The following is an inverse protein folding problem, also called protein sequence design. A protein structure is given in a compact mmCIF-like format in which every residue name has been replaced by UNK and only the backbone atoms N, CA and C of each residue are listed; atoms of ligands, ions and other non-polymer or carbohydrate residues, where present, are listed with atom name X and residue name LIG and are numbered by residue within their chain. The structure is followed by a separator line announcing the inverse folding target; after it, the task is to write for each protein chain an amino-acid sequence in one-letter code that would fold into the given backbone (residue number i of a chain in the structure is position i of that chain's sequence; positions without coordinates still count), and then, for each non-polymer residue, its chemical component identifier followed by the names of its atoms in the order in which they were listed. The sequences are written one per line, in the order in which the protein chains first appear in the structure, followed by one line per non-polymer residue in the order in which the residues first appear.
data_IF_198007330963
#
_entry.id   IF_198007330963
#
_cell.length_a   1.000
_cell.length_b   1.000
_cell.length_c   1.000
_cell.angle_alpha   90.00
_cell.angle_beta   90.00
_cell.angle_gamma   90.00
#
_symmetry.space_group_name_H-M   'P 1'
#
loop_
_entity.id
_entity.type
_entity.pdbx_description
1 polymer ?
#
# COMPACT_ATOMS: atom_id res chain seq x y z
N UNK A 1 72.80 -5.35 4.48
CA UNK A 1 71.90 -5.91 3.64
C UNK A 1 71.07 -6.26 4.98
N UNK A 2 69.57 -5.81 4.74
CA UNK A 2 68.77 -6.00 5.89
C UNK A 2 67.14 -6.50 4.97
N UNK A 3 66.90 -7.41 5.50
CA UNK A 3 65.80 -8.27 5.03
C UNK A 3 64.45 -7.75 5.22
N UNK A 4 63.87 -7.20 4.63
CA UNK A 4 62.53 -6.58 4.79
C UNK A 4 60.72 -7.87 5.20
N UNK A 5 60.24 -7.91 6.04
CA UNK A 5 59.31 -8.43 6.14
C UNK A 5 58.05 -8.40 5.10
N UNK A 6 57.79 -9.86 4.48
CA UNK A 6 56.57 -9.94 3.82
C UNK A 6 55.56 -9.09 4.25
N UNK A 7 54.90 -8.10 3.77
CA UNK A 7 53.22 -7.92 4.63
C UNK A 7 52.12 -8.13 3.10
N UNK A 8 51.90 -9.07 3.74
CA UNK A 8 50.66 -10.03 2.90
C UNK A 8 49.10 -8.59 2.79
N UNK A 9 48.89 -8.67 1.71
CA UNK A 9 47.83 -7.55 2.01
C UNK A 9 46.90 -8.61 1.52
N UNK A 10 45.83 -8.54 2.23
CA UNK A 10 44.40 -9.58 2.08
C UNK A 10 43.76 -8.45 1.42
N UNK A 11 42.84 -8.21 0.57
CA UNK A 11 42.50 -7.48 -0.41
C UNK A 11 40.87 -7.61 0.44
N UNK A 12 39.85 -6.57 0.56
CA UNK A 12 38.77 -6.55 1.46
C UNK A 12 37.95 -7.24 0.21
N UNK A 13 36.92 -7.81 0.60
CA UNK A 13 35.94 -9.04 -0.22
C UNK A 13 34.81 -7.73 -0.63
N UNK A 14 34.75 -8.08 -1.81
CA UNK A 14 33.53 -6.79 -2.54
C UNK A 14 32.63 -6.76 -1.76
N UNK A 15 32.43 -5.42 -0.67
CA UNK A 15 30.73 -4.99 -0.16
C UNK A 15 30.02 -4.97 -1.26
N UNK A 16 28.83 -6.31 -1.07
CA UNK A 16 27.76 -6.23 -1.91
C UNK A 16 27.25 -4.71 -1.92
N UNK A 17 27.14 -4.14 -2.68
CA UNK A 17 26.50 -2.57 -2.66
C UNK A 17 25.03 -3.05 -2.75
N UNK A 18 24.43 -3.37 -1.53
CA UNK A 18 23.15 -3.58 -1.58
C UNK A 18 22.33 -2.25 -1.97
N UNK A 19 21.45 -2.17 -3.07
CA UNK A 19 20.61 -1.34 -3.17
C UNK A 19 19.69 -0.67 -2.08
N UNK A 20 19.84 0.12 -1.36
CA UNK A 20 19.16 0.62 -0.40
C UNK A 20 17.36 0.52 -0.65
N UNK A 21 17.25 0.75 -1.91
CA UNK A 21 15.51 1.23 -2.21
C UNK A 21 15.14 -0.40 -2.17
N UNK A 22 16.04 -1.19 -2.72
CA UNK A 22 15.38 -3.02 -3.05
C UNK A 22 15.44 -3.37 -1.61
N UNK A 23 16.58 -3.05 -0.59
CA UNK A 23 16.51 -3.99 0.37
C UNK A 23 15.18 -3.22 1.53
N UNK A 24 15.30 -2.15 1.67
CA UNK A 24 13.60 -1.11 2.26
C UNK A 24 12.60 -1.81 1.53
N UNK A 25 12.55 -1.97 0.06
CA UNK A 25 11.14 -2.78 -0.20
C UNK A 25 11.20 -3.63 0.32
N UNK A 26 12.06 -4.67 0.37
CA UNK A 26 12.06 -5.96 1.04
C UNK A 26 11.72 -6.10 2.37
N UNK A 27 12.33 -5.26 3.51
CA UNK A 27 12.06 -5.14 4.97
C UNK A 27 10.78 -4.66 4.82
N UNK A 28 10.47 -3.59 4.35
CA UNK A 28 8.30 -3.25 3.96
C UNK A 28 7.81 -4.31 3.86
N UNK A 29 7.79 -5.14 2.54
CA UNK A 29 7.26 -6.37 2.21
C UNK A 29 7.15 -7.53 3.45
N UNK A 30 8.10 -7.66 4.53
CA UNK A 30 7.97 -8.41 5.35
C UNK A 30 7.59 -7.96 6.90
N UNK A 31 6.71 -6.71 6.69
CA UNK A 31 5.83 -6.30 7.96
C UNK A 31 4.70 -5.60 6.94
N UNK A 32 4.45 -6.15 5.86
CA UNK A 32 2.82 -5.74 5.45
C UNK A 32 2.36 -6.34 5.04
N UNK A 33 0.70 -6.32 5.12
CA UNK A 33 -0.33 -7.53 4.78
C UNK A 33 -1.02 -7.17 3.69
N UNK A 34 -1.50 -8.28 3.17
CA UNK A 34 -2.68 -8.08 2.36
C UNK A 34 -4.14 -7.25 2.78
N UNK A 35 -4.69 -6.49 2.73
CA UNK A 35 -6.10 -6.07 2.59
C UNK A 35 -7.22 -6.84 1.95
N UNK A 36 -7.48 -7.84 2.16
CA UNK A 36 -8.67 -8.11 1.71
C UNK A 36 -9.92 -8.35 1.99
N UNK A 37 -11.11 -8.39 1.00
CA UNK A 37 -12.42 -7.84 1.38
C UNK A 37 -13.09 -8.84 1.22
N UNK A 38 -14.51 -9.08 1.60
CA UNK A 38 -15.29 -10.46 2.06
C UNK A 38 -15.48 -11.01 0.88
N UNK A 39 -15.32 -10.56 -0.54
CA UNK A 39 -15.06 -11.61 -1.54
C UNK A 39 -14.22 -12.20 -1.97
N UNK A 40 -13.15 -12.23 -1.19
CA UNK A 40 -11.47 -12.70 -0.91
C UNK A 40 -10.59 -12.69 -1.75
N UNK A 41 -10.91 -11.07 -2.13
CA UNK A 41 -9.66 -10.18 -3.12
C UNK A 41 -9.40 -9.32 -2.35
N UNK A 42 -8.56 -9.04 -3.15
CA UNK A 42 -7.10 -7.95 -2.55
C UNK A 42 -6.79 -6.60 -2.65
N UNK A 43 -6.62 -5.77 -1.97
CA UNK A 43 -6.63 -4.43 -2.50
C UNK A 43 -5.62 -4.23 -2.90
N UNK A 44 -5.85 -3.90 -4.25
CA UNK A 44 -4.08 -3.58 -5.53
C UNK A 44 -4.30 -2.54 -6.32
N UNK A 45 -3.09 -2.18 -6.24
CA UNK A 45 -2.57 -1.05 -7.27
C UNK A 45 -2.85 -1.89 -8.34
N UNK A 46 -3.56 -0.79 -9.42
CA UNK A 46 -3.87 -2.11 -10.95
C UNK A 46 -2.26 -1.56 -11.50
N UNK A 47 -2.42 -3.03 -11.86
CA UNK A 47 -1.72 -3.89 -12.73
C UNK A 47 -0.27 -3.73 -12.34
N UNK A 48 -0.11 -3.68 -10.72
CA UNK A 48 0.97 -3.34 -9.59
C UNK A 48 2.16 -2.47 -10.14
N UNK A 49 1.09 -0.76 -11.03
CA UNK A 49 1.94 -0.17 -10.84
C UNK A 49 2.80 0.36 -9.85
N UNK A 50 3.35 1.05 -9.31
CA UNK A 50 4.20 2.28 -8.65
C UNK A 50 3.76 3.60 -8.74
N UNK A 51 3.54 3.85 -10.03
CA UNK A 51 3.09 5.38 -10.20
C UNK A 51 1.98 5.97 -9.28
N UNK A 52 2.25 7.80 -9.19
CA UNK A 52 1.70 8.77 -8.47
C UNK A 52 0.09 8.38 -9.88
N UNK A 53 -1.03 8.26 -9.06
CA UNK A 53 -2.35 8.40 -9.31
C UNK A 53 -2.53 7.28 -9.75
N UNK A 54 -2.03 5.96 -9.85
CA UNK A 54 -2.17 4.54 -10.22
C UNK A 54 -3.80 4.10 -9.77
N UNK A 55 -4.53 3.92 -9.93
CA UNK A 55 -6.08 3.34 -9.38
C UNK A 55 -5.81 2.05 -8.82
N UNK A 56 -6.40 2.29 -7.55
CA UNK A 56 -6.40 0.98 -6.98
C UNK A 56 -8.14 0.13 -7.44
N UNK A 57 -7.60 -1.63 -7.39
CA UNK A 57 -8.74 -2.37 -7.93
C UNK A 57 -8.89 -3.22 -6.65
N UNK A 58 -10.02 -3.94 -6.55
CA UNK A 58 -9.76 -5.51 -6.27
C UNK A 58 -9.29 -6.22 -7.36
N UNK A 59 -8.50 -7.12 -6.78
CA UNK A 59 -7.50 -8.20 -7.30
C UNK A 59 -7.40 -9.62 -7.01
N UNK A 60 -7.29 -10.93 -7.32
CA UNK A 60 -6.84 -12.31 -7.13
C UNK A 60 -5.88 -11.85 -6.03
N UNK A 61 -5.57 -12.33 -4.95
CA UNK A 61 -4.64 -11.91 -3.96
C UNK A 61 -2.55 -12.74 -4.53
N UNK A 62 -2.39 -11.87 -4.82
CA UNK A 62 -1.00 -12.40 -5.02
C UNK A 62 0.12 -11.78 -3.98
N UNK A 63 1.75 -12.20 -4.62
CA UNK A 63 2.86 -11.69 -3.71
C UNK A 63 3.42 -10.38 -4.95
N UNK A 64 2.45 -9.62 -4.59
CA UNK A 64 2.98 -8.36 -5.22
C UNK A 64 3.14 -6.85 -4.59
N UNK A 65 4.00 -6.64 -4.85
CA UNK A 65 4.46 -4.69 -3.76
C UNK A 65 3.08 -4.13 -4.02
N UNK A 66 2.35 -4.10 -4.75
CA UNK A 66 1.48 -3.16 -5.14
C UNK A 66 0.03 -3.63 -4.62
N UNK A 67 -0.02 -5.18 -3.82
CA UNK A 67 -0.92 -5.65 -3.17
C UNK A 67 -0.50 -5.53 -1.51
N UNK A 68 0.91 -5.32 -1.00
CA UNK A 68 1.08 -5.52 0.40
C UNK A 68 0.76 -4.10 0.98
N UNK A 69 0.13 -3.94 1.67
CA UNK A 69 -0.32 -2.59 2.77
C UNK A 69 0.35 -2.78 4.11
N UNK A 70 0.72 -1.38 4.27
CA UNK A 70 0.79 -1.27 5.82
C UNK A 70 0.52 -0.15 6.98
N UNK A 71 0.11 0.24 7.75
CA UNK A 71 0.23 1.05 8.54
C UNK A 71 0.99 1.77 8.28
N UNK A 72 0.93 3.56 8.10
CA UNK A 72 2.26 3.98 8.00
C UNK A 72 1.87 5.48 8.59
N UNK A 73 3.22 5.63 9.84
CA UNK A 73 2.96 7.48 10.33
C UNK A 73 1.64 7.61 11.29
N UNK A 74 0.75 6.15 11.21
CA UNK A 74 0.13 6.06 12.67
C UNK A 74 -1.68 6.19 11.73
N UNK A 75 -1.88 6.98 10.79
CA UNK A 75 -3.44 6.97 10.21
C UNK A 75 -2.79 6.79 8.05
N UNK A 76 -1.52 6.55 7.84
CA UNK A 76 -1.47 6.42 6.67
C UNK A 76 -1.68 4.81 5.89
N UNK A 77 -2.01 4.30 4.87
CA UNK A 77 -2.17 3.00 4.71
C UNK A 77 -1.04 2.96 3.47
N UNK A 78 -0.21 2.44 3.05
CA UNK A 78 1.79 2.26 2.27
C UNK A 78 1.29 1.23 2.02
N UNK A 79 1.18 0.84 0.20
CA UNK A 79 1.66 -0.16 -0.32
C UNK A 79 3.43 -0.56 -0.36
N UNK A 80 4.07 -1.42 -0.67
CA UNK A 80 5.10 -1.87 -1.16
C UNK A 80 5.91 -1.01 -2.22
N UNK A 81 4.72 -0.19 -2.42
CA UNK A 81 6.06 0.60 -3.53
C UNK A 81 5.80 1.98 -2.73
N UNK A 82 5.70 1.81 -1.35
CA UNK A 82 5.71 3.02 -0.79
C UNK A 82 4.61 4.48 -1.20
N UNK A 83 3.85 4.03 -1.79
CA UNK A 83 2.69 4.54 -2.15
C UNK A 83 0.85 4.08 -1.29
N UNK A 84 0.44 5.64 -0.74
CA UNK A 84 -0.40 5.06 0.07
C UNK A 84 -2.02 5.72 -0.38
N UNK A 85 -3.29 5.40 0.46
CA UNK A 85 -4.05 4.94 -0.52
C UNK A 85 -4.52 6.54 -0.45
N UNK A 86 -5.35 6.93 -1.34
CA UNK A 86 -5.33 8.14 -1.36
C UNK A 86 -7.07 8.56 -2.36
N UNK A 87 -7.53 9.63 -1.46
CA UNK A 87 -8.98 9.69 -2.01
C UNK A 87 -8.54 11.02 -2.29
N UNK A 88 -8.11 11.35 -3.56
CA UNK A 88 -7.50 12.75 -4.04
C UNK A 88 -8.32 14.27 -4.31
N UNK A 89 -9.69 14.02 -3.97
CA UNK A 89 -10.14 15.43 -3.68
C UNK A 89 -11.73 15.03 -2.73
N UNK A 90 -11.51 16.13 -2.00
CA UNK A 90 -12.97 16.18 -0.98
C UNK A 90 -13.79 16.30 -1.50
N UNK A 91 -15.16 15.70 -1.65
CA UNK A 91 -16.25 16.60 -2.43
C UNK A 91 -18.21 15.49 -1.80
N UNK A 92 -18.98 15.59 -1.59
CA UNK A 92 -19.82 15.05 -1.40
C UNK A 92 -20.17 13.34 -2.61
N UNK A 93 -19.70 13.73 -4.21
CA UNK A 93 -19.76 12.72 -4.95
C UNK A 93 -18.70 11.57 -4.33
N UNK A 94 -18.82 10.57 -4.82
CA UNK A 94 -17.96 8.97 -4.78
C UNK A 94 -16.41 9.74 -5.33
N UNK A 95 -15.71 8.93 -5.09
CA UNK A 95 -14.07 9.62 -5.36
C UNK A 95 -13.07 8.28 -5.23
N UNK A 96 -12.68 7.79 -7.44
CA UNK A 96 -11.83 6.98 -7.26
C UNK A 96 -10.90 7.55 -6.62
N UNK A 97 -10.30 6.03 -5.80
CA UNK A 97 -8.87 6.11 -4.89
C UNK A 97 -8.27 5.46 -6.34
N UNK A 98 -7.02 6.22 -6.12
CA UNK A 98 -5.57 6.09 -6.17
C UNK A 98 -4.54 5.61 -5.30
N UNK A 99 -3.20 5.27 -5.23
CA UNK A 99 -2.10 5.43 -4.84
C UNK A 99 -1.57 6.96 -4.81
N UNK A 100 -0.82 7.05 -4.06
CA UNK A 100 0.12 8.20 -4.39
C UNK A 100 1.38 8.82 -2.85
N UNK A 101 2.18 9.14 -3.39
CA UNK A 101 3.31 9.65 -2.41
C UNK A 101 2.26 10.48 -0.85
N UNK A 102 3.23 10.80 0.23
CA UNK A 102 2.82 11.56 1.37
C UNK A 102 2.66 13.16 0.76
N UNK A 103 0.94 13.26 0.54
CA UNK A 103 0.72 14.36 0.33
C UNK A 103 0.50 15.34 1.48
N UNK A 104 0.45 16.57 1.15
CA UNK A 104 0.45 17.93 2.55
C UNK A 104 -1.15 18.39 1.83
N UNK A 105 -1.78 19.61 2.98
CA UNK A 105 -3.32 20.09 2.67
C UNK A 105 -4.12 19.13 2.56
N UNK A 106 -5.26 19.43 1.30
CA UNK A 106 -6.68 18.66 1.46
C UNK A 106 -6.62 17.07 1.28
N UNK A 107 -5.36 16.72 0.47
CA UNK A 107 -4.99 15.98 0.53
C UNK A 107 -4.04 14.72 1.05
N UNK A 108 -3.55 15.31 1.87
CA UNK A 108 -2.91 14.53 3.08
C UNK A 108 -4.58 14.23 4.10
N UNK A 109 -5.45 14.87 4.76
CA UNK A 109 -6.73 14.51 4.64
C UNK A 109 -6.85 13.34 4.44
N UNK A 110 -6.95 13.03 2.89
CA UNK A 110 -7.29 12.21 2.30
C UNK A 110 -6.51 11.18 2.02
N UNK A 111 -5.30 10.71 2.37
CA UNK A 111 -4.88 9.71 3.10
C UNK A 111 -4.91 8.77 4.69
N UNK A 112 -5.59 9.87 5.63
CA UNK A 112 -5.99 9.38 6.86
C UNK A 112 -6.92 8.24 6.34
N UNK A 113 -6.98 6.84 6.97
CA UNK A 113 -7.56 5.66 7.15
C UNK A 113 -7.41 4.94 8.84
N UNK A 114 -8.36 4.82 9.04
CA UNK A 114 -9.06 3.90 10.19
C UNK A 114 -9.86 3.29 9.75
N UNK A 115 -9.07 1.62 10.73
CA UNK A 115 -10.35 0.38 10.51
C UNK A 115 -10.93 0.14 11.64
N UNK A 116 -12.42 1.00 11.20
CA UNK A 116 -13.55 0.75 12.31
C UNK A 116 -14.42 -0.19 12.04
N UNK A 117 -14.71 -1.55 12.94
CA UNK A 117 -15.45 -2.76 12.51
C UNK A 117 -15.11 -3.08 11.50
N UNK A 118 -14.68 -3.71 10.92
CA UNK A 118 -14.06 -3.88 9.48
C UNK A 118 -14.24 -2.87 8.11
N UNK A 119 -14.42 -1.76 8.47
CA UNK A 119 -14.28 -0.78 7.50
C UNK A 119 -13.42 0.02 7.52
N UNK A 120 -12.89 0.29 6.49
CA UNK A 120 -11.43 1.62 6.69
C UNK A 120 -12.22 2.75 6.29
N UNK A 121 -12.23 3.47 7.10
CA UNK A 121 -13.32 4.90 7.28
C UNK A 121 -12.08 6.35 7.06
N UNK A 122 -12.10 6.88 6.08
CA UNK A 122 -11.25 8.08 5.84
C UNK A 122 -11.60 9.41 6.72
N UNK A 123 -10.61 10.38 7.05
CA UNK A 123 -10.84 11.55 7.52
C UNK A 123 -12.37 12.29 7.20
N UNK A 124 -12.86 11.98 6.23
CA UNK A 124 -13.98 12.61 5.35
C UNK A 124 -15.20 11.84 5.14
N UNK A 125 -15.16 11.17 6.65
CA UNK A 125 -16.16 10.03 6.99
C UNK A 125 -16.55 9.20 5.62
N UNK A 126 -16.22 8.41 4.51
CA UNK A 126 -16.33 7.81 3.44
C UNK A 126 -15.71 6.29 3.68
N UNK A 127 -15.99 5.26 3.42
CA UNK A 127 -15.35 3.94 3.65
C UNK A 127 -14.84 3.83 2.12
N UNK A 128 -13.53 2.93 2.39
CA UNK A 128 -12.95 2.07 1.36
C UNK A 128 -14.05 0.62 0.36
N UNK A 129 -14.56 1.27 -0.64
CA UNK A 129 -15.13 0.53 -0.70
C UNK A 129 -15.32 0.00 -2.42
N UNK A 130 -15.70 -1.79 -3.17
CA UNK A 130 -15.68 -2.44 -3.76
C UNK A 130 -17.10 -1.97 -4.36
N UNK A 131 -17.91 -1.37 -5.00
CA UNK A 131 -18.70 -1.03 -5.55
C UNK A 131 -19.66 -2.30 -5.91
N UNK A 132 -21.20 -2.74 -5.71
CA UNK A 132 -22.11 -3.43 -5.93
C UNK A 132 -21.83 -4.90 -5.36
N UNK A 133 -20.92 -5.11 -4.58
CA UNK A 133 -20.43 -6.31 -3.77
C UNK A 133 -20.12 -7.26 -4.83
N UNK A 134 -19.17 -6.63 -6.03
CA UNK A 134 -19.05 -6.91 -6.95
C UNK A 134 -17.73 -8.34 -7.06
N UNK A 135 -17.25 -9.59 -7.42
CA UNK A 135 -16.35 -10.45 -7.21
C UNK A 135 -15.46 -10.73 -8.46
N UNK A 136 -15.21 -9.78 -9.05
CA UNK A 136 -14.94 -9.74 -9.87
C UNK A 136 -13.02 -8.95 -9.99
N UNK A 137 -12.75 -9.28 -10.67
CA UNK A 137 -10.94 -8.99 -10.75
C UNK A 137 -11.06 -7.63 -11.43
N UNK A 138 -9.93 -6.93 -10.93
CA UNK A 138 -9.97 -4.91 -11.65
C UNK A 138 -11.14 -3.94 -11.35
N UNK A 139 -12.10 -4.74 -10.49
CA UNK A 139 -12.97 -3.88 -10.38
C UNK A 139 -12.53 -2.52 -9.19
N UNK A 140 -12.52 -1.10 -9.57
CA UNK A 140 -12.45 -0.48 -9.35
C UNK A 140 -12.61 -0.03 -7.23
N UNK A 141 -11.73 0.89 -6.62
CA UNK A 141 -12.42 0.91 -5.49
C UNK A 141 -12.50 2.60 -5.10
N UNK A 142 -13.32 2.98 -4.62
CA UNK A 142 -14.00 3.97 -4.35
C UNK A 142 -13.89 4.33 -2.90
N UNK A 143 -13.74 5.54 -2.64
CA UNK A 143 -14.41 6.09 -1.23
C UNK A 143 -15.87 6.57 -1.31
N UNK A 144 -16.42 5.85 -0.36
CA UNK A 144 -18.29 5.92 -0.74
C UNK A 144 -19.13 6.75 0.89
N UNK A 145 -20.25 6.97 0.83
CA UNK A 145 -20.46 6.82 2.15
C UNK A 145 -20.50 5.68 2.95
N UNK A 146 -20.21 5.28 3.93
CA UNK A 146 -20.24 4.29 4.98
C UNK A 146 -21.47 3.97 5.06
N UNK A 147 -21.90 2.63 4.49
CA UNK A 147 -23.20 1.70 4.79
C UNK A 147 -23.31 0.61 5.63
N UNK A 148 -23.68 0.10 6.88
CA UNK A 148 -23.60 -0.82 7.67
C UNK A 148 -23.87 -1.93 6.64
N UNK A 149 -23.38 -3.61 7.12
CA UNK A 149 -23.85 -4.13 6.34
C UNK A 149 -23.56 -4.82 4.83
N UNK A 150 -22.75 -3.36 4.20
CA UNK A 150 -22.57 -3.93 2.41
C UNK A 150 -20.80 -4.61 2.75
N UNK A 151 -20.82 -5.78 2.31
CA UNK A 151 -19.91 -6.50 2.20
C UNK A 151 -18.19 -5.91 1.30
N UNK A 152 -18.97 -5.23 0.29
CA UNK A 152 -18.08 -4.58 -0.40
C UNK A 152 -17.07 -3.25 0.79
N UNK A 153 -17.89 -3.14 1.54
CA UNK A 153 -17.00 -2.33 2.79
C UNK A 153 -16.38 -2.74 3.67
N UNK A 154 -16.42 -4.28 3.77
CA UNK A 154 -15.49 -5.01 4.72
C UNK A 154 -14.28 -5.37 4.15
N UNK A 155 -13.25 -4.86 5.30
CA UNK A 155 -11.68 -5.58 5.10
C UNK A 155 -10.78 -5.53 5.92
N UNK A 156 -10.06 -6.77 5.99
CA UNK A 156 -9.55 -7.25 6.97
C UNK A 156 -7.62 -7.75 6.19
N UNK A 157 -6.61 -6.98 7.42
CA UNK A 157 -5.41 -7.06 6.86
C UNK A 157 -5.22 -9.33 7.32
N UNK A 158 -4.57 -9.34 6.22
CA UNK A 158 -4.13 -10.59 6.46
C UNK A 158 -2.93 -11.10 5.81
N UNK A 159 -1.89 -12.15 6.72
CA UNK A 159 -0.42 -12.45 6.26
C UNK A 159 -0.78 -12.92 4.83
#
# INVERSE_FOLDING_TARGET
MRSDPNFSITTPSPTRYQNPIADNSRRNARSSMRLKNDSGKCLASLNNDGGDGTKLVQQSCRHELGQYWRMKDGDRICNGWNKCITAPVNTVANIRLVQSEKKNGQQGAGQKWQLNRGRLENDWKKCLTVSQDSVADGVEVWAMSCIPGVLGQQWMFVS
#
